data_IF_530309131823
#
_entry.id   IF_530309131823
#
_cell.length_a   1.000
_cell.length_b   1.000
_cell.length_c   1.000
_cell.angle_alpha   90.00
_cell.angle_beta   90.00
_cell.angle_gamma   90.00
#
_symmetry.space_group_name_H-M   'P 1'
#
loop_
_entity.id
_entity.type
_entity.pdbx_description
1 polymer ?
#
# COMPACT_ATOMS: atom_id res chain seq x y z
N UNK A 1 21.55 -9.36 7.47
CA UNK A 1 21.79 -8.11 6.01
C UNK A 1 23.40 -8.68 5.62
N UNK A 2 23.89 -9.09 6.47
CA UNK A 2 25.72 -9.39 5.81
C UNK A 2 25.92 -10.61 5.37
N UNK A 3 25.40 -11.03 3.89
CA UNK A 3 25.59 -11.93 3.05
C UNK A 3 26.31 -11.83 1.88
N UNK A 4 27.12 -12.95 1.26
CA UNK A 4 27.65 -12.72 -0.20
C UNK A 4 26.91 -13.03 -1.16
N UNK A 5 25.33 -12.81 -1.13
CA UNK A 5 24.38 -13.32 -2.18
C UNK A 5 24.36 -11.37 -2.87
N UNK A 6 24.09 -11.49 -4.28
CA UNK A 6 23.50 -9.88 -4.69
C UNK A 6 22.37 -8.99 -4.41
N UNK A 7 20.78 -9.68 -4.10
CA UNK A 7 20.30 -9.52 -3.52
C UNK A 7 19.83 -10.40 -2.47
N UNK A 8 19.81 -9.44 -1.47
CA UNK A 8 19.00 -10.07 0.31
C UNK A 8 17.76 -9.04 0.48
N UNK A 9 16.49 -10.15 0.64
CA UNK A 9 15.35 -9.62 1.48
C UNK A 9 15.51 -10.29 2.96
N UNK A 10 15.28 -9.23 3.64
CA UNK A 10 15.03 -9.76 5.28
C UNK A 10 14.36 -9.13 5.37
N UNK A 11 13.12 -10.28 5.57
CA UNK A 11 11.16 -9.97 5.57
C UNK A 11 11.04 -10.64 6.61
N UNK A 12 9.66 -10.39 7.25
CA UNK A 12 9.10 -11.04 8.08
C UNK A 12 8.22 -9.69 9.56
N UNK A 13 8.63 -10.79 10.62
CA UNK A 13 7.55 -9.81 11.81
C UNK A 13 8.40 -8.54 11.91
N UNK A 14 7.12 -8.20 12.50
CA UNK A 14 7.64 -6.39 12.85
C UNK A 14 8.35 -6.19 14.06
N UNK A 15 9.17 -5.25 14.27
CA UNK A 15 10.24 -4.81 15.33
C UNK A 15 10.93 -5.94 15.37
N UNK A 16 11.64 -6.51 14.33
CA UNK A 16 13.14 -7.22 14.42
C UNK A 16 14.37 -6.58 13.84
N UNK A 17 13.83 -5.26 13.90
CA UNK A 17 15.42 -4.79 13.43
C UNK A 17 15.36 -3.99 12.40
N UNK A 18 14.71 -4.37 11.29
CA UNK A 18 14.90 -4.73 10.48
C UNK A 18 15.18 -3.05 9.34
N UNK A 19 15.11 -2.14 9.39
CA UNK A 19 15.49 -0.81 9.22
C UNK A 19 16.56 -0.67 10.29
N UNK A 20 17.13 -0.87 11.16
CA UNK A 20 18.33 -0.47 11.50
C UNK A 20 19.46 -1.42 10.75
N UNK A 21 19.49 -2.75 10.31
CA UNK A 21 19.77 -3.72 9.40
C UNK A 21 20.48 -3.32 8.43
N UNK A 22 19.01 -2.89 7.06
CA UNK A 22 19.72 -2.08 6.46
C UNK A 22 20.73 -0.85 6.54
N UNK A 23 20.06 -0.11 7.64
CA UNK A 23 20.73 1.47 7.44
C UNK A 23 22.57 0.71 7.57
N UNK A 24 23.12 -0.02 8.74
CA UNK A 24 24.36 -0.65 9.07
C UNK A 24 24.90 -1.33 7.94
N UNK A 25 23.86 -1.95 6.98
CA UNK A 25 24.75 -2.28 5.89
C UNK A 25 24.69 -1.47 5.17
N UNK A 26 24.61 -0.18 5.15
CA UNK A 26 24.68 0.08 3.98
C UNK A 26 25.65 1.45 4.48
N UNK A 27 26.74 1.24 5.54
CA UNK A 27 27.64 2.11 6.21
C UNK A 27 28.79 0.87 5.89
N UNK A 28 28.62 -0.43 5.10
CA UNK A 28 29.58 -1.42 4.82
C UNK A 28 30.94 -1.62 4.58
N UNK A 29 30.85 -0.34 3.72
CA UNK A 29 31.89 -0.06 2.92
C UNK A 29 32.04 1.68 2.84
N UNK A 30 31.86 2.44 4.18
CA UNK A 30 31.61 3.91 4.41
C UNK A 30 33.46 4.40 4.37
N UNK A 31 34.52 2.95 4.52
CA UNK A 31 35.73 3.64 4.31
C UNK A 31 36.46 3.81 2.73
N UNK A 32 35.69 3.47 2.22
CA UNK A 32 36.27 3.41 0.67
C UNK A 32 35.31 4.44 -0.26
N UNK A 33 35.78 5.96 -1.22
CA UNK A 33 36.04 6.74 -0.85
C UNK A 33 34.46 6.67 -2.34
N UNK A 34 34.96 6.00 -3.47
CA UNK A 34 33.86 5.54 -4.65
C UNK A 34 32.73 4.86 -4.25
N UNK A 35 32.60 4.76 -2.76
CA UNK A 35 31.80 4.01 -2.09
C UNK A 35 30.11 5.19 -2.47
N UNK A 36 28.97 4.80 -3.26
CA UNK A 36 27.74 5.15 -2.90
C UNK A 36 26.36 4.14 -2.43
N UNK A 37 25.78 4.66 -1.69
CA UNK A 37 24.23 3.45 -1.31
C UNK A 37 23.58 4.44 -1.28
N UNK A 38 22.36 4.02 -1.66
CA UNK A 38 21.01 4.75 -1.94
C UNK A 38 20.05 4.10 -1.35
N UNK A 39 18.90 4.49 -0.40
CA UNK A 39 18.05 3.74 0.33
C UNK A 39 16.83 4.80 0.06
N UNK A 40 15.60 3.69 -0.36
CA UNK A 40 15.00 4.03 -0.98
C UNK A 40 13.38 3.62 -0.35
N UNK A 41 12.30 4.37 0.28
CA UNK A 41 11.17 4.36 0.79
C UNK A 41 10.07 4.66 -0.08
N UNK A 42 8.93 4.48 -0.71
CA UNK A 42 7.70 4.42 -1.49
C UNK A 42 7.08 6.28 -1.12
N UNK A 43 7.33 7.14 -0.12
CA UNK A 43 7.06 8.29 0.10
C UNK A 43 7.86 8.67 0.70
N UNK A 44 7.94 10.16 0.02
CA UNK A 44 9.10 11.15 0.85
C UNK A 44 8.71 11.51 2.29
N UNK A 45 7.84 11.47 2.48
CA UNK A 45 7.26 11.52 4.21
C UNK A 45 7.47 10.39 4.73
N UNK A 46 7.38 9.47 4.60
CA UNK A 46 8.19 7.92 4.96
C UNK A 46 9.66 8.31 5.58
N UNK A 47 10.46 8.97 4.64
CA UNK A 47 11.62 9.36 4.88
C UNK A 47 11.73 10.26 6.13
N UNK A 48 11.18 11.20 6.16
CA UNK A 48 11.23 12.76 6.73
C UNK A 48 10.79 12.53 8.15
N UNK A 49 9.59 11.60 7.97
CA UNK A 49 8.51 11.65 8.99
C UNK A 49 9.30 11.42 10.60
N UNK A 50 9.08 11.89 11.68
CA UNK A 50 9.56 11.44 12.71
C UNK A 50 9.89 9.76 13.16
N UNK A 51 10.64 9.48 13.60
CA UNK A 51 10.71 8.29 13.34
C UNK A 51 10.57 7.28 12.22
N UNK A 52 10.84 8.00 11.38
CA UNK A 52 11.50 7.80 9.89
C UNK A 52 12.55 7.81 9.71
N UNK A 53 12.97 6.67 8.33
CA UNK A 53 14.43 6.29 7.91
C UNK A 53 14.97 7.26 8.46
N UNK A 54 15.47 8.70 7.83
CA UNK A 54 16.75 9.67 7.93
C UNK A 54 16.26 9.97 9.84
N UNK A 55 15.39 9.89 10.44
CA UNK A 55 15.56 9.82 12.23
C UNK A 55 16.22 8.39 12.59
N UNK A 56 16.18 7.39 12.28
CA UNK A 56 16.77 6.11 12.70
C UNK A 56 18.06 5.98 12.11
N UNK A 57 18.72 6.87 10.75
CA UNK A 57 19.82 6.86 10.72
C UNK A 57 20.57 7.89 11.50
N UNK A 58 19.97 9.05 12.06
CA UNK A 58 20.26 9.98 12.83
C UNK A 58 20.97 9.44 14.44
N UNK A 59 19.87 8.37 14.70
CA UNK A 59 20.36 7.22 15.89
C UNK A 59 21.27 6.69 15.48
N UNK A 60 22.01 6.30 14.74
CA UNK A 60 22.44 5.01 14.24
C UNK A 60 24.52 5.85 13.92
N UNK A 61 24.45 6.80 13.09
CA UNK A 61 25.04 7.46 12.34
C UNK A 61 26.14 8.30 13.28
N UNK A 62 24.95 9.29 14.20
CA UNK A 62 25.57 10.05 14.61
C UNK A 62 26.74 9.69 15.69
N UNK A 63 26.95 9.10 15.86
CA UNK A 63 27.74 8.14 16.97
C UNK A 63 28.86 7.54 16.61
N UNK A 64 29.27 7.84 14.92
CA UNK A 64 30.02 7.61 13.91
C UNK A 64 30.99 9.23 13.99
N UNK A 65 32.24 8.86 14.43
CA UNK A 65 33.66 9.84 14.05
C UNK A 65 33.68 10.78 12.87
N UNK A 66 33.42 10.11 11.77
CA UNK A 66 33.41 10.40 10.75
C UNK A 66 32.28 10.60 9.75
N UNK A 67 31.06 10.60 10.36
CA UNK A 67 29.70 10.62 9.73
C UNK A 67 29.04 11.90 9.67
N UNK A 68 29.05 12.76 8.54
CA UNK A 68 28.37 14.39 8.69
C UNK A 68 27.12 13.91 7.98
N UNK A 69 25.88 14.56 8.87
CA UNK A 69 25.09 14.74 7.88
C UNK A 69 24.84 15.94 7.37
N UNK A 70 24.05 15.90 5.82
CA UNK A 70 23.74 16.64 4.60
C UNK A 70 22.13 16.89 4.59
N UNK A 71 21.69 17.79 4.54
CA UNK A 71 20.35 18.01 3.93
C UNK A 71 19.85 18.85 2.92
N UNK A 72 21.15 19.19 2.21
CA UNK A 72 20.89 19.78 0.99
C UNK A 72 21.87 19.46 -0.04
N UNK A 73 21.81 19.47 -1.66
CA UNK A 73 20.50 19.32 -1.96
C UNK A 73 19.42 18.22 -1.44
N UNK A 74 20.05 17.35 -1.45
CA UNK A 74 19.70 16.00 -0.77
C UNK A 74 19.88 15.52 0.74
N UNK A 75 18.79 14.38 1.06
CA UNK A 75 19.58 14.02 2.70
C UNK A 75 20.04 12.84 2.38
N UNK A 76 21.63 13.00 2.86
CA UNK A 76 22.40 12.33 2.80
C UNK A 76 23.22 12.16 4.21
N UNK A 77 24.42 11.36 4.03
CA UNK A 77 25.18 11.04 5.09
C UNK A 77 26.63 10.95 4.51
N UNK A 78 27.59 11.78 4.79
CA UNK A 78 28.84 11.84 4.23
C UNK A 78 30.41 11.24 4.66
N UNK A 79 30.81 10.43 4.30
CA UNK A 79 32.12 9.88 5.16
C UNK A 79 33.30 10.66 5.04
N UNK A 80 34.39 10.51 5.50
CA UNK A 80 35.35 11.34 5.78
C UNK A 80 36.55 11.03 4.62
N UNK A 81 35.86 9.44 4.08
CA UNK A 81 36.43 9.02 2.70
C UNK A 81 36.42 9.38 1.94
N UNK A 82 34.98 9.81 1.89
CA UNK A 82 34.36 10.31 0.30
C UNK A 82 32.95 9.87 0.11
N UNK A 83 32.78 8.23 0.94
CA UNK A 83 31.42 7.35 0.61
C UNK A 83 30.21 8.25 1.08
N UNK A 84 29.16 7.89 0.80
CA UNK A 84 28.05 8.31 0.81
C UNK A 84 26.99 7.12 1.40
N UNK A 85 25.89 7.85 1.68
CA UNK A 85 24.47 7.07 2.16
C UNK A 85 23.73 7.88 1.92
N UNK A 86 22.26 7.58 0.90
CA UNK A 86 21.73 8.67 0.14
C UNK A 86 20.36 7.94 0.69
N UNK A 87 19.36 9.12 1.04
CA UNK A 87 17.90 8.99 0.93
C UNK A 87 17.37 9.30 0.22
N UNK A 88 16.24 8.41 -0.24
CA UNK A 88 15.22 8.73 -1.67
C UNK A 88 13.98 8.48 -1.52
N UNK A 89 12.92 8.87 -2.17
CA UNK A 89 11.69 7.90 -2.56
C UNK A 89 11.81 7.43 -3.98
N UNK A 90 10.90 6.81 -4.43
CA UNK A 90 9.82 6.27 -5.75
C UNK A 90 8.64 6.30 -5.35
N UNK A 91 8.29 7.18 -5.74
CA UNK A 91 6.57 7.22 -5.31
C UNK A 91 5.54 6.58 -6.62
N UNK A 92 6.17 6.84 -7.55
CA UNK A 92 5.30 6.25 -9.29
C UNK A 92 6.40 5.57 -9.95
N UNK A 93 6.25 4.77 -10.84
CA UNK A 93 7.49 3.89 -11.79
C UNK A 93 8.06 4.89 -12.41
N UNK A 94 7.25 6.24 -13.14
CA UNK A 94 8.11 7.47 -13.51
C UNK A 94 9.29 7.83 -12.76
N UNK A 95 9.10 7.58 -11.55
CA UNK A 95 10.29 8.57 -10.45
C UNK A 95 11.47 7.71 -10.42
N UNK A 96 11.31 6.48 -11.30
CA UNK A 96 12.46 5.93 -11.59
C UNK A 96 13.48 6.35 -13.06
N UNK A 97 13.04 6.93 -14.08
CA UNK A 97 13.30 7.89 -15.17
C UNK A 97 14.53 8.76 -14.48
N UNK A 98 13.96 9.24 -13.29
CA UNK A 98 15.38 10.34 -12.46
C UNK A 98 16.43 9.68 -12.10
N UNK A 99 16.05 8.46 -12.38
CA UNK A 99 17.72 7.78 -11.66
C UNK A 99 18.42 7.03 -12.90
N UNK A 100 17.94 7.38 -14.20
CA UNK A 100 18.32 7.15 -15.22
C UNK A 100 20.17 7.56 -15.52
N UNK A 101 21.25 7.17 -16.05
CA UNK A 101 22.34 7.35 -15.76
C UNK A 101 22.88 7.25 -14.54
N UNK A 102 22.57 7.26 -13.33
CA UNK A 102 22.76 6.57 -12.22
C UNK A 102 23.79 5.09 -11.93
N UNK A 103 24.93 5.34 -10.71
CA UNK A 103 25.49 4.33 -10.56
C UNK A 103 25.44 4.71 -9.08
N UNK A 104 24.94 2.77 -8.49
CA UNK A 104 24.61 3.25 -7.35
C UNK A 104 25.15 1.81 -6.62
N UNK A 105 26.43 1.79 -6.34
CA UNK A 105 27.24 0.42 -5.35
C UNK A 105 26.08 -0.30 -4.21
N UNK A 106 25.25 0.40 -3.98
CA UNK A 106 24.30 -0.07 -2.66
C UNK A 106 22.86 0.26 -2.57
N UNK A 107 22.04 -0.70 -3.33
CA UNK A 107 21.06 0.21 -3.36
C UNK A 107 20.13 -0.82 -2.10
N UNK A 108 19.32 0.27 -1.45
CA UNK A 108 18.67 -0.58 -0.28
C UNK A 108 16.80 0.09 -0.77
N UNK A 109 15.89 -0.91 -0.41
CA UNK A 109 14.47 -0.77 -0.43
C UNK A 109 13.90 -1.10 1.08
N UNK A 110 13.70 -0.18 1.80
CA UNK A 110 13.11 -0.46 2.76
C UNK A 110 11.41 -0.02 3.06
N UNK A 111 10.76 -1.32 3.47
CA UNK A 111 9.68 -2.01 3.39
C UNK A 111 9.46 -2.50 1.71
N UNK A 112 10.35 -3.34 1.11
CA UNK A 112 9.75 -3.66 -0.58
C UNK A 112 8.33 -3.97 -1.01
N UNK A 113 7.91 -4.30 0.21
CA UNK A 113 6.26 -4.76 -0.56
C UNK A 113 5.69 -3.72 -0.93
N UNK A 114 6.10 -2.33 -0.65
CA UNK A 114 5.40 -1.08 -0.98
C UNK A 114 5.82 -0.77 -2.35
N UNK A 115 7.01 -1.30 -3.15
CA UNK A 115 7.11 -0.99 -4.86
C UNK A 115 6.92 -1.93 -5.12
N UNK A 116 6.73 -1.43 -6.87
CA UNK A 116 6.24 -2.31 -8.12
C UNK A 116 7.33 -3.27 -7.85
N UNK A 117 7.09 -4.08 -8.55
CA UNK A 117 7.91 -4.93 -9.44
C UNK A 117 8.89 -4.81 -10.52
N UNK A 118 7.95 -3.95 -11.53
CA UNK A 118 8.77 -2.49 -12.03
C UNK A 118 9.77 -1.96 -11.78
N UNK A 119 9.90 -1.02 -10.21
CA UNK A 119 10.47 -0.55 -9.71
C UNK A 119 11.51 -1.37 -9.38
N UNK A 120 11.95 -2.54 -8.56
CA UNK A 120 12.68 -3.37 -8.46
C UNK A 120 13.71 -3.11 -9.61
N UNK A 121 13.46 -3.79 -10.59
CA UNK A 121 14.04 -4.54 -11.48
C UNK A 121 14.45 -3.30 -12.44
N UNK A 122 13.88 -2.53 -12.69
CA UNK A 122 14.39 -1.09 -13.35
C UNK A 122 15.76 -0.56 -12.50
N UNK A 123 15.53 -0.56 -11.05
CA UNK A 123 16.59 0.06 -10.18
C UNK A 123 17.95 -0.92 -10.20
N UNK A 124 17.38 -2.65 -10.08
CA UNK A 124 18.49 -3.52 -10.38
C UNK A 124 19.31 -3.00 -11.42
N UNK A 125 18.92 -2.48 -12.79
CA UNK A 125 19.76 -1.66 -13.47
C UNK A 125 20.64 -0.93 -13.62
N UNK A 126 20.39 0.03 -12.81
CA UNK A 126 21.47 0.78 -11.84
C UNK A 126 22.27 0.62 -11.16
N UNK A 127 22.33 -0.56 -10.69
CA UNK A 127 23.27 -1.43 -9.28
C UNK A 127 24.35 -1.80 -10.24
N UNK A 128 25.17 -0.80 -10.09
CA UNK A 128 26.77 -1.04 -10.89
C UNK A 128 27.79 -0.21 -9.92
N UNK A 129 28.91 -0.90 -10.11
CA UNK A 129 29.76 0.61 -9.15
C UNK A 129 31.33 0.48 -10.44
N UNK A 130 31.78 1.60 -10.15
CA UNK A 130 33.34 1.53 -10.14
C UNK A 130 33.83 1.63 -8.99
N UNK A 131 33.80 1.75 -7.76
CA UNK A 131 34.25 1.50 -6.63
C UNK A 131 35.19 0.39 -6.03
N UNK A 132 35.26 -0.55 -7.08
CA UNK A 132 35.61 -2.23 -7.05
C UNK A 132 35.47 -2.84 -5.97
N UNK A 133 33.98 -2.97 -5.70
CA UNK A 133 32.85 -3.57 -5.12
C UNK A 133 31.72 -3.86 -5.80
N UNK A 134 31.45 -5.05 -5.68
CA UNK A 134 30.39 -6.06 -6.69
C UNK A 134 29.55 -5.04 -6.41
N UNK A 135 28.70 -4.50 -7.01
CA UNK A 135 27.06 -4.17 -6.85
C UNK A 135 25.89 -5.40 -5.71
N UNK A 136 25.29 -4.73 -5.25
CA UNK A 136 24.94 -5.44 -4.78
C UNK A 136 22.93 -4.55 -3.97
N UNK A 137 22.30 -5.45 -3.99
CA UNK A 137 20.69 -5.00 -3.23
C UNK A 137 20.46 -5.61 -1.88
N UNK A 138 20.19 -4.67 -1.02
CA UNK A 138 19.41 -5.08 0.43
C UNK A 138 17.63 -4.71 0.99
N UNK A 139 16.95 -5.30 0.78
CA UNK A 139 15.57 -5.12 0.99
C UNK A 139 15.26 -5.40 2.24
N UNK A 140 14.27 -4.70 2.95
CA UNK A 140 13.56 -5.31 4.15
C UNK A 140 11.93 -5.42 3.82
N UNK A 141 11.17 -5.82 4.28
CA UNK A 141 9.81 -5.84 4.51
C UNK A 141 8.75 -6.52 5.26
N UNK A 142 7.72 -5.67 5.63
CA UNK A 142 6.77 -6.96 6.04
C UNK A 142 5.81 -7.64 4.98
N UNK A 143 5.46 -9.32 5.70
CA UNK A 143 4.67 -9.71 4.99
C UNK A 143 3.24 -9.23 3.95
N UNK A 144 3.43 -9.42 2.78
CA UNK A 144 2.15 -8.68 2.09
C UNK A 144 1.25 -10.27 1.26
N UNK A 145 0.69 -10.75 1.31
CA UNK A 145 0.31 -11.94 0.77
C UNK A 145 -0.20 -11.46 -0.46
N UNK A 146 -0.41 -10.14 -0.96
CA UNK A 146 -0.84 -9.65 -2.63
C UNK A 146 0.19 -9.02 -2.54
N UNK A 147 1.38 -9.06 -2.51
CA UNK A 147 2.71 -8.20 -2.98
C UNK A 147 3.29 -9.48 -4.13
N UNK A 148 3.83 -8.69 -4.98
CA UNK A 148 4.95 -9.61 -5.72
C UNK A 148 6.21 -10.67 -5.07
N UNK A 149 6.76 -9.43 -3.99
CA UNK A 149 7.24 -9.98 -2.87
C UNK A 149 7.32 -11.79 -2.50
N UNK A 150 5.80 -11.97 -2.31
CA UNK A 150 5.49 -13.18 -1.92
C UNK A 150 5.51 -13.89 -2.65
N UNK A 151 5.76 -13.68 -4.02
CA UNK A 151 6.12 -15.02 -5.11
C UNK A 151 7.50 -15.05 -5.10
N UNK A 152 8.28 -13.64 -5.22
CA UNK A 152 9.56 -13.72 -5.74
C UNK A 152 9.78 -14.21 -4.53
N UNK A 153 9.75 -14.81 -3.24
CA UNK A 153 10.24 -15.79 -2.06
C UNK A 153 9.98 -16.29 -1.73
N UNK A 154 8.82 -17.14 -2.53
CA UNK A 154 7.57 -18.24 -2.67
C UNK A 154 8.22 -19.40 -2.05
N UNK A 155 9.74 -19.48 -2.89
CA UNK A 155 10.89 -20.69 -2.15
C UNK A 155 11.09 -20.77 -0.84
N UNK A 156 11.27 -19.82 0.29
CA UNK A 156 11.44 -19.90 1.36
C UNK A 156 10.85 -19.98 2.21
N UNK A 157 9.19 -19.78 1.86
CA UNK A 157 7.53 -19.95 2.53
C UNK A 157 6.90 -21.23 2.61
N UNK A 158 6.51 -21.10 3.51
CA UNK A 158 5.98 -23.10 3.15
C UNK A 158 4.51 -23.04 2.51
N UNK A 159 4.64 -23.35 2.02
CA UNK A 159 3.24 -22.88 0.67
C UNK A 159 1.56 -23.68 1.91
N UNK A 160 1.80 -24.60 2.26
CA UNK A 160 0.66 -24.53 3.58
C UNK A 160 0.42 -23.43 4.80
N UNK A 161 1.25 -23.38 5.05
CA UNK A 161 0.99 -22.62 6.36
C UNK A 161 1.43 -21.08 6.23
N UNK A 162 2.38 -20.75 5.33
CA UNK A 162 2.86 -19.60 4.87
C UNK A 162 3.61 -18.43 5.54
N UNK A 163 4.33 -19.23 7.06
CA UNK A 163 5.39 -19.45 7.50
C UNK A 163 6.81 -19.65 6.48
N UNK A 164 7.92 -18.48 7.31
CA UNK A 164 8.92 -18.90 6.39
C UNK A 164 9.69 -20.76 7.14
N UNK A 165 10.25 -21.04 6.06
CA UNK A 165 10.87 -22.50 6.59
C UNK A 165 12.06 -22.14 7.17
N UNK A 166 12.38 -22.66 8.00
CA UNK A 166 13.77 -21.87 9.13
C UNK A 166 14.61 -22.66 8.21
N UNK A 167 15.20 -23.97 8.22
CA UNK A 167 16.11 -24.33 7.15
C UNK A 167 16.48 -23.44 5.78
N UNK A 168 15.66 -23.15 5.24
CA UNK A 168 15.68 -22.07 4.04
C UNK A 168 15.99 -20.76 4.16
N UNK A 169 16.03 -20.27 5.33
CA UNK A 169 16.26 -18.92 5.90
C UNK A 169 17.92 -18.73 5.36
N UNK A 170 18.16 -17.94 4.85
CA UNK A 170 19.37 -17.21 4.54
C UNK A 170 20.30 -18.47 3.43
N UNK A 171 19.35 -19.27 2.88
CA UNK A 171 20.04 -19.78 2.20
C UNK A 171 19.86 -19.18 0.95
N UNK A 172 20.91 -19.61 0.23
CA UNK A 172 21.34 -18.78 -1.41
C UNK A 172 20.69 -19.37 -2.85
N UNK A 173 19.89 -18.76 -3.51
CA UNK A 173 19.51 -19.54 -4.55
C UNK A 173 19.80 -18.81 -5.66
N UNK A 174 19.78 -18.78 -7.01
CA UNK A 174 19.73 -18.27 -8.39
C UNK A 174 18.62 -17.62 -9.43
N UNK A 175 18.95 -17.20 -9.88
CA UNK A 175 17.95 -16.56 -11.12
C UNK A 175 18.89 -15.87 -11.75
N UNK A 176 17.94 -15.74 -13.59
CA UNK A 176 18.58 -14.86 -14.28
C UNK A 176 16.61 -14.25 -14.62
N UNK A 177 16.91 -13.44 -15.32
CA UNK A 177 15.72 -12.81 -15.84
C UNK A 177 15.43 -12.86 -17.64
N UNK A 178 14.63 -13.33 -18.27
CA UNK A 178 14.82 -13.44 -19.47
C UNK A 178 12.97 -13.35 -19.77
N UNK A 179 13.08 -11.94 -20.12
CA UNK A 179 11.96 -12.11 -21.16
C UNK A 179 10.51 -11.71 -20.45
N UNK A 180 11.14 -10.69 -19.06
CA UNK A 180 10.59 -10.76 -17.90
C UNK A 180 10.42 -12.15 -16.86
N UNK A 181 10.31 -12.95 -17.53
CA UNK A 181 10.39 -14.33 -16.63
C UNK A 181 11.62 -14.33 -16.17
N UNK A 182 11.18 -15.34 -14.70
CA UNK A 182 12.19 -15.39 -13.86
C UNK A 182 12.77 -17.02 -13.69
N UNK A 183 13.66 -17.40 -13.94
CA UNK A 183 14.08 -18.66 -13.88
C UNK A 183 14.88 -18.87 -12.90
N UNK A 184 14.80 -19.68 -11.89
CA UNK A 184 15.52 -20.11 -10.69
C UNK A 184 16.19 -21.57 -10.68
N UNK A 185 17.35 -21.41 -9.74
CA UNK A 185 18.09 -22.95 -9.71
C UNK A 185 18.88 -22.70 -8.44
N UNK A 186 18.83 -24.04 -7.84
CA UNK A 186 19.89 -23.98 -6.44
C UNK A 186 21.27 -24.13 -6.51
N UNK A 187 21.71 -23.92 -7.72
CA UNK A 187 22.94 -24.24 -7.65
C UNK A 187 23.16 -23.00 -8.71
N UNK A 188 24.63 -22.05 -9.59
CA UNK A 188 24.92 -21.77 -10.20
C UNK A 188 25.02 -21.82 -11.37
N UNK A 189 25.80 -23.23 -11.33
CA UNK A 189 25.99 -24.15 -12.35
C UNK A 189 24.77 -24.73 -13.23
N UNK A 190 23.67 -25.00 -12.97
CA UNK A 190 22.51 -25.34 -13.00
C UNK A 190 22.09 -24.39 -13.77
N UNK A 191 22.15 -23.25 -14.08
CA UNK A 191 22.12 -21.94 -14.76
C UNK A 191 22.64 -21.85 -16.51
N UNK A 192 24.31 -22.03 -15.62
CA UNK A 192 25.27 -22.32 -16.67
C UNK A 192 25.58 -23.30 -17.78
N UNK A 193 24.48 -24.87 -17.25
CA UNK A 193 24.81 -25.70 -18.25
C UNK A 193 23.53 -25.87 -18.81
N UNK A 194 22.36 -25.04 -18.42
CA UNK A 194 21.61 -24.04 -19.50
C UNK A 194 22.17 -23.18 -20.55
N UNK A 195 23.10 -23.15 -20.34
CA UNK A 195 23.56 -22.37 -21.45
C UNK A 195 23.31 -20.68 -21.44
N UNK A 196 22.95 -20.20 -19.77
CA UNK A 196 23.13 -18.69 -19.47
C UNK A 196 24.66 -18.37 -19.07
N UNK A 197 24.85 -17.20 -19.87
CA UNK A 197 26.16 -16.23 -19.18
C UNK A 197 26.49 -16.19 -17.80
N UNK A 198 27.41 -16.60 -16.81
CA UNK A 198 27.84 -16.38 -16.11
C UNK A 198 27.47 -14.99 -15.29
N UNK A 199 27.33 -14.02 -15.99
CA UNK A 199 27.47 -12.81 -15.30
C UNK A 199 26.17 -12.29 -15.48
N UNK A 200 25.11 -12.77 -16.42
CA UNK A 200 23.66 -12.36 -16.14
C UNK A 200 23.29 -12.72 -15.15
N UNK A 201 23.34 -14.30 -14.10
CA UNK A 201 23.09 -14.48 -13.39
C UNK A 201 23.45 -13.86 -11.70
N UNK A 202 22.37 -13.81 -11.17
CA UNK A 202 22.01 -13.42 -9.89
C UNK A 202 22.09 -14.08 -8.53
N UNK A 203 22.54 -14.04 -7.70
CA UNK A 203 22.37 -15.07 -6.20
C UNK A 203 21.38 -13.72 -5.31
N UNK A 204 20.24 -14.76 -5.10
CA UNK A 204 19.41 -14.01 -4.17
C UNK A 204 18.94 -15.10 -2.49
N UNK A 205 18.91 -14.19 -1.66
CA UNK A 205 18.63 -15.10 -0.30
C UNK A 205 17.42 -14.00 0.86
N UNK A 206 16.69 -15.05 0.95
CA UNK A 206 15.63 -14.42 2.23
C UNK A 206 15.92 -14.90 3.18
N UNK A 207 15.97 -13.53 4.13
CA UNK A 207 16.29 -14.09 5.75
C UNK A 207 14.88 -13.61 6.54
N UNK A 208 14.41 -14.93 7.35
CA UNK A 208 13.42 -14.85 7.87
C UNK A 208 13.86 -13.56 9.14
N UNK A 209 12.33 -12.78 9.36
CA UNK A 209 12.43 -11.66 10.87
C UNK A 209 11.94 -12.24 11.73
N UNK A 210 12.01 -12.31 12.88
CA UNK A 210 11.28 -12.30 14.30
C UNK A 210 11.67 -11.21 15.13
N UNK A 211 10.40 -10.86 15.82
CA UNK A 211 10.31 -10.02 17.33
C UNK A 211 11.63 -10.56 17.97
N UNK A 212 11.63 -11.89 18.49
CA UNK A 212 12.54 -12.29 19.35
C UNK A 212 14.20 -11.73 19.02
N UNK A 213 14.23 -12.16 17.33
CA UNK A 213 15.48 -11.25 17.03
C UNK A 213 16.10 -10.12 17.64
N UNK A 214 15.13 -9.56 17.85
CA UNK A 214 15.21 -7.89 18.46
C UNK A 214 15.23 -7.32 20.18
N UNK A 215 16.82 -8.14 21.06
CA UNK A 215 16.35 -8.17 22.23
C UNK A 215 16.47 -6.75 22.82
N UNK A 216 17.06 -5.86 22.11
CA UNK A 216 16.98 -4.69 22.72
C UNK A 216 15.83 -3.78 22.85
N UNK A 217 14.93 -3.90 21.69
CA UNK A 217 13.32 -3.97 21.70
C UNK A 217 12.36 -4.55 22.81
N UNK A 218 12.89 -5.54 22.75
CA UNK A 218 12.09 -6.12 23.99
C UNK A 218 12.27 -5.58 25.53
N UNK A 219 13.60 -5.82 25.57
CA UNK A 219 14.41 -5.37 26.60
C UNK A 219 13.68 -3.75 27.41
N UNK A 220 13.55 -3.00 26.25
CA UNK A 220 13.16 -1.26 26.08
C UNK A 220 11.65 -1.59 26.11
N UNK A 221 10.97 -1.81 25.53
CA UNK A 221 9.60 -2.04 25.52
C UNK A 221 8.65 -3.00 25.52
N UNK A 222 8.71 -4.00 26.70
CA UNK A 222 8.04 -4.68 26.60
C UNK A 222 6.52 -4.97 26.05
N UNK A 223 5.89 -3.65 26.32
CA UNK A 223 4.35 -3.48 25.84
C UNK A 223 4.59 -3.70 24.75
N UNK A 224 5.34 -3.44 23.64
CA UNK A 224 5.23 -3.62 22.51
C UNK A 224 4.76 -4.78 21.79
N UNK A 225 5.15 -6.10 22.17
CA UNK A 225 4.92 -7.56 22.29
C UNK A 225 3.15 -7.29 22.53
N UNK A 226 2.67 -6.89 23.72
CA UNK A 226 1.36 -7.12 24.13
C UNK A 226 0.77 -6.33 22.65
N UNK A 227 1.32 -4.97 22.40
CA UNK A 227 0.35 -4.49 21.59
C UNK A 227 -0.02 -5.05 20.13
N UNK A 228 1.21 -6.01 19.99
CA UNK A 228 0.84 -7.12 18.46
C UNK A 228 0.26 -7.99 18.52
N UNK A 229 0.20 -8.42 19.90
CA UNK A 229 -0.87 -9.50 20.26
C UNK A 229 -2.46 -9.05 20.23
N UNK A 230 -2.63 -7.75 20.29
CA UNK A 230 -4.42 -7.11 20.67
C UNK A 230 -4.11 -6.96 19.44
N UNK A 231 -3.40 -7.04 17.58
CA UNK A 231 -4.01 -6.90 16.37
C UNK A 231 -5.10 -7.76 16.09
N UNK A 232 -5.95 -7.24 15.04
CA UNK A 232 -7.14 -8.02 14.41
C UNK A 232 -6.11 -9.46 13.99
N UNK A 233 -6.84 -10.90 13.70
CA UNK A 233 -6.10 -11.91 13.64
C UNK A 233 -5.52 -11.48 12.26
N UNK A 234 -5.89 -11.31 11.24
CA UNK A 234 -4.77 -10.87 10.14
C UNK A 234 -3.46 -10.14 10.05
N UNK A 235 -3.79 -8.88 10.59
CA UNK A 235 -2.48 -8.11 11.25
C UNK A 235 -1.75 -8.61 12.20
N UNK A 236 -2.15 -9.84 13.10
CA UNK A 236 -1.73 -10.15 13.96
C UNK A 236 -0.39 -11.33 13.35
N UNK A 237 -1.53 -12.24 12.20
CA UNK A 237 -0.49 -13.05 11.83
C UNK A 237 0.74 -12.75 10.65
N UNK A 238 0.03 -11.83 10.12
CA UNK A 238 1.06 -11.07 9.41
C UNK A 238 2.74 -10.22 10.23
N UNK A 239 1.78 -9.10 11.19
CA UNK A 239 3.30 -8.33 11.56
C UNK A 239 3.76 -9.51 12.93
N UNK A 240 2.95 -9.60 13.70
CA UNK A 240 3.80 -10.55 14.79
C UNK A 240 4.50 -12.21 14.51
N UNK A 241 3.34 -12.95 13.58
CA UNK A 241 4.16 -14.15 12.94
C UNK A 241 4.57 -14.22 12.02
N UNK A 242 4.71 -13.45 11.09
CA UNK A 242 5.12 -13.02 9.54
C UNK A 242 5.02 -13.94 9.04
N UNK A 243 3.24 -14.60 8.78
CA UNK A 243 2.61 -15.39 7.85
C UNK A 243 2.62 -14.73 6.18
N UNK A 244 3.11 -14.96 5.09
CA UNK A 244 2.68 -14.42 3.50
C UNK A 244 1.90 -14.90 3.16
N UNK A 245 1.24 -15.54 4.03
CA UNK A 245 -0.49 -16.37 2.72
C UNK A 245 -1.52 -15.52 3.73
N UNK A 246 -0.96 -15.55 4.75
CA UNK A 246 -2.34 -14.84 5.30
C UNK A 246 -3.27 -13.93 4.79
N UNK A 247 -4.67 -14.25 4.88
CA UNK A 247 -5.32 -12.46 3.97
C UNK A 247 -6.72 -13.40 4.98
N UNK A 248 -7.48 -11.98 4.83
CA UNK A 248 -9.00 -12.12 5.19
C UNK A 248 -9.83 -13.02 4.35
N UNK A 249 -10.66 -14.14 5.34
CA UNK A 249 -11.23 -14.70 4.70
C UNK A 249 -12.63 -14.22 3.85
N UNK A 250 -12.92 -14.66 2.45
CA UNK A 250 -13.70 -14.61 2.13
C UNK A 250 -15.17 -14.57 2.93
N UNK A 251 -16.18 -13.55 3.01
CA UNK A 251 -17.15 -13.10 3.48
C UNK A 251 -16.95 -12.60 5.05
N UNK A 252 -15.68 -12.33 5.15
CA UNK A 252 -15.64 -12.06 7.37
C UNK A 252 -15.84 -10.53 7.34
N UNK A 253 -15.77 -9.76 5.39
CA UNK A 253 -15.96 -8.30 5.34
C UNK A 253 -17.99 -8.08 5.46
N UNK A 254 -18.36 -8.98 4.62
CA UNK A 254 -19.37 -9.27 4.79
C UNK A 254 -20.67 -10.05 4.10
N UNK A 255 -21.51 -10.30 4.93
CA UNK A 255 -22.63 -11.60 4.67
C UNK A 255 -23.95 -11.07 4.56
N UNK A 256 -24.66 -11.83 3.63
CA UNK A 256 -26.07 -11.81 2.76
C UNK A 256 -26.76 -12.04 4.40
N UNK A 257 -26.40 -12.96 5.45
CA UNK A 257 -27.14 -12.75 7.01
C UNK A 257 -26.94 -11.83 7.51
N UNK A 258 -26.36 -10.76 7.26
CA UNK A 258 -25.98 -9.70 8.45
C UNK A 258 -26.65 -8.33 7.60
N UNK A 259 -27.17 -8.22 6.41
CA UNK A 259 -28.02 -7.09 5.76
C UNK A 259 -29.27 -7.43 6.88
N UNK A 260 -29.59 -5.57 7.11
CA UNK A 260 -31.10 -5.61 7.91
C UNK A 260 -32.35 -5.50 7.57
N UNK A 261 -32.08 -5.60 6.11
CA UNK A 261 -33.69 -5.90 5.76
C UNK A 261 -33.60 -5.38 4.31
N UNK A 262 -34.45 -6.31 3.30
CA UNK A 262 -34.50 -5.76 2.04
C UNK A 262 -35.69 -4.64 2.13
N UNK A 263 -36.03 -3.91 1.31
CA UNK A 263 -36.10 -2.54 1.39
C UNK A 263 -37.08 -2.57 -0.32
N UNK A 264 -38.55 -2.29 -0.47
CA UNK A 264 -39.51 -2.65 -1.82
C UNK A 264 -39.23 -0.85 -2.24
N UNK A 265 -38.80 0.20 -1.57
CA UNK A 265 -38.40 1.09 -1.69
C UNK A 265 -37.98 2.23 -0.90
N UNK A 266 -37.36 3.28 -1.73
CA UNK A 266 -36.38 3.95 -0.66
C UNK A 266 -36.80 4.34 0.33
N UNK A 267 -36.47 4.81 1.88
CA UNK A 267 -36.95 5.62 2.82
C UNK A 267 -37.13 6.85 2.79
N UNK A 268 -38.26 7.60 3.21
CA UNK A 268 -38.06 9.02 3.38
C UNK A 268 -37.60 9.92 4.26
N UNK A 269 -37.16 8.62 5.40
CA UNK A 269 -36.18 9.47 6.63
C UNK A 269 -34.94 9.63 6.29
N UNK A 270 -34.27 9.39 4.81
CA UNK A 270 -32.80 9.70 4.50
C UNK A 270 -32.48 11.03 4.25
N UNK A 271 -31.39 11.84 5.41
CA UNK A 271 -30.42 12.81 5.89
C UNK A 271 -29.74 13.38 4.56
N UNK A 272 -28.60 12.17 4.12
CA UNK A 272 -27.78 12.37 3.45
C UNK A 272 -27.60 11.00 2.69
N UNK A 273 -27.30 11.46 1.16
CA UNK A 273 -26.64 10.82 -0.22
C UNK A 273 -25.41 11.36 -0.27
N UNK A 274 -24.77 10.28 -0.75
CA UNK A 274 -23.61 9.90 -1.50
C UNK A 274 -23.55 8.59 -2.38
N UNK A 275 -23.05 9.15 -3.41
CA UNK A 275 -22.63 8.38 -4.74
C UNK A 275 -21.15 8.05 -4.54
N UNK A 276 -20.28 7.18 -3.82
CA UNK A 276 -19.42 6.62 -4.44
C UNK A 276 -19.00 5.98 -6.02
N UNK A 277 -17.71 6.44 -6.34
CA UNK A 277 -17.05 5.72 -7.53
C UNK A 277 -16.50 5.49 -7.45
N UNK A 278 -15.81 4.12 -8.06
CA UNK A 278 -14.64 3.44 -8.38
C UNK A 278 -14.28 3.77 -10.13
N UNK A 279 -12.82 4.09 -10.80
CA UNK A 279 -13.61 4.39 -12.17
C UNK A 279 -12.42 3.51 -12.56
N UNK A 280 -12.77 2.94 -13.79
CA UNK A 280 -11.75 1.69 -14.74
C UNK A 280 -11.14 3.08 -15.12
N UNK A 281 -9.73 2.14 -14.59
CA UNK A 281 -8.00 2.71 -15.20
C UNK A 281 -8.27 2.60 -16.69
N UNK A 282 -8.04 3.45 -17.58
CA UNK A 282 -8.16 3.24 -18.89
C UNK A 282 -6.92 2.79 -19.48
N UNK A 283 -6.48 1.78 -18.91
CA UNK A 283 -5.01 1.23 -19.88
C UNK A 283 -6.28 -0.58 -20.08
N UNK A 284 -6.46 -0.68 -21.66
CA UNK A 284 -6.47 -1.63 -22.13
C UNK A 284 -5.30 -2.28 -21.79
N UNK A 285 -5.83 -3.63 -20.96
CA UNK A 285 -5.08 -4.60 -20.45
C UNK A 285 -5.16 -5.64 -21.70
N UNK A 286 -3.47 -5.75 -22.15
CA UNK A 286 -3.07 -6.44 -23.06
C UNK A 286 -4.35 -7.66 -24.07
N UNK A 287 -5.38 -7.86 -23.32
CA UNK A 287 -6.22 -8.94 -23.47
C UNK A 287 -7.56 -8.05 -24.21
N UNK A 288 -7.56 -7.06 -24.30
CA UNK A 288 -8.86 -6.10 -24.02
C UNK A 288 -9.85 -5.97 -23.99
N UNK A 289 -10.08 -5.98 -22.67
CA UNK A 289 -11.18 -6.11 -22.25
C UNK A 289 -11.49 -4.93 -20.76
N UNK A 290 -12.13 -4.02 -20.80
CA UNK A 290 -12.05 -2.65 -20.11
C UNK A 290 -12.79 -2.68 -19.11
N UNK A 291 -11.37 -2.20 -17.61
CA UNK A 291 -11.98 -2.80 -16.65
C UNK A 291 -13.42 -2.04 -16.07
N UNK A 292 -14.27 -2.26 -15.13
CA UNK A 292 -15.31 -2.15 -14.84
C UNK A 292 -15.50 -0.52 -14.00
N UNK A 293 -16.35 0.17 -14.15
CA UNK A 293 -16.93 1.26 -13.33
C UNK A 293 -18.27 0.92 -12.67
N UNK A 294 -17.83 1.36 -11.04
CA UNK A 294 -18.81 0.88 -10.20
C UNK A 294 -19.49 2.20 -9.74
N UNK A 295 -20.58 2.52 -9.28
CA UNK A 295 -21.40 4.06 -8.73
C UNK A 295 -22.22 3.15 -7.84
N UNK A 296 -22.37 3.55 -6.21
CA UNK A 296 -22.67 2.67 -5.37
C UNK A 296 -23.61 4.04 -4.87
N UNK A 297 -24.71 4.08 -4.54
CA UNK A 297 -25.89 5.05 -3.90
C UNK A 297 -26.01 5.01 -2.41
N UNK A 298 -25.58 5.29 -1.20
CA UNK A 298 -25.85 5.07 -0.02
C UNK A 298 -26.26 6.23 0.70
N UNK A 299 -27.30 5.63 1.47
CA UNK A 299 -27.92 7.02 2.48
C UNK A 299 -27.70 6.69 3.73
N UNK A 300 -27.60 8.17 4.85
CA UNK A 300 -27.96 7.99 5.99
C UNK A 300 -29.52 8.30 6.45
N UNK A 301 -30.26 7.23 7.01
CA UNK A 301 -31.37 7.20 7.61
C UNK A 301 -31.37 8.32 9.12
N UNK A 302 -32.35 9.13 9.31
CA UNK A 302 -32.43 9.62 10.55
C UNK A 302 -31.92 8.78 12.15
N UNK A 303 -32.86 7.66 11.82
CA UNK A 303 -32.46 6.37 12.99
C UNK A 303 -30.79 6.51 13.35
N UNK A 304 -29.81 6.66 12.87
CA UNK A 304 -28.38 6.48 12.46
C UNK A 304 -28.63 5.35 11.52
N UNK A 305 -29.08 4.03 10.73
CA UNK A 305 -29.38 2.81 9.32
C UNK A 305 -28.71 3.88 8.52
N UNK A 306 -27.95 2.90 7.64
CA UNK A 306 -27.65 3.16 6.53
C UNK A 306 -28.68 2.50 5.01
N UNK A 307 -29.07 3.10 4.05
CA UNK A 307 -29.84 2.24 3.18
C UNK A 307 -28.63 2.04 1.78
N UNK A 308 -28.52 1.02 0.89
CA UNK A 308 -28.03 1.08 -0.21
C UNK A 308 -29.10 1.01 -1.22
N UNK A 309 -29.09 2.17 -1.72
CA UNK A 309 -30.31 2.61 -2.86
C UNK A 309 -30.06 2.28 -4.56
N UNK A 310 -29.15 2.30 -4.87
CA UNK A 310 -28.62 1.67 -6.13
C UNK A 310 -27.23 1.78 -6.27
N UNK A 311 -27.08 0.70 -7.20
CA UNK A 311 -26.07 0.15 -7.63
C UNK A 311 -25.78 0.22 -8.93
N UNK A 312 -24.65 0.69 -9.81
CA UNK A 312 -24.49 0.62 -11.12
C UNK A 312 -23.03 -0.01 -11.51
N UNK A 313 -22.64 -1.64 -12.50
CA UNK A 313 -21.68 -2.01 -12.50
C UNK A 313 -21.29 -1.48 -13.97
N UNK A 314 -20.59 -1.09 -14.66
CA UNK A 314 -20.57 -1.07 -16.22
C UNK A 314 -19.52 -1.44 -16.79
N UNK A 315 -19.08 -1.80 -17.68
CA UNK A 315 -17.90 -1.55 -18.89
C UNK A 315 -18.21 -1.12 -19.32
N UNK A 316 -17.40 0.35 -19.97
CA UNK A 316 -17.87 0.78 -21.32
C UNK A 316 -16.27 1.73 -21.62
N UNK A 317 -15.82 2.01 -22.71
CA UNK A 317 -15.20 2.78 -23.40
C UNK A 317 -15.22 4.48 -22.42
N UNK A 318 -13.74 5.07 -22.59
CA UNK A 318 -13.17 6.36 -21.66
C UNK A 318 -14.44 7.65 -21.84
N UNK A 319 -14.89 7.82 -22.56
CA UNK A 319 -15.81 8.51 -23.22
C UNK A 319 -17.07 8.07 -22.67
N UNK A 320 -17.67 6.95 -22.85
CA UNK A 320 -19.02 6.69 -22.30
C UNK A 320 -18.93 6.45 -21.12
N UNK A 321 -18.19 6.06 -20.42
CA UNK A 321 -17.84 6.17 -18.64
C UNK A 321 -18.36 8.09 -18.12
N UNK A 322 -17.89 8.41 -18.71
CA UNK A 322 -18.15 9.84 -18.83
C UNK A 322 -19.51 10.64 -18.83
N UNK A 323 -20.17 10.03 -19.82
CA UNK A 323 -21.59 10.19 -20.22
C UNK A 323 -22.86 9.10 -19.07
N UNK A 324 -22.00 8.08 -18.93
CA UNK A 324 -22.81 6.96 -17.94
C UNK A 324 -22.65 8.10 -16.31
N UNK A 325 -21.84 8.45 -16.13
CA UNK A 325 -21.60 8.98 -14.48
C UNK A 325 -22.65 10.51 -14.40
N UNK A 326 -22.68 10.96 -15.90
CA UNK A 326 -23.29 12.39 -15.56
C UNK A 326 -24.74 12.02 -15.68
N UNK A 327 -25.24 10.79 -16.34
CA UNK A 327 -26.28 10.61 -16.27
C UNK A 327 -27.12 10.12 -15.27
N UNK A 328 -26.32 9.60 -14.49
CA UNK A 328 -26.23 8.96 -13.04
C UNK A 328 -26.70 10.12 -12.56
N UNK A 329 -25.65 11.02 -12.12
CA UNK A 329 -25.98 12.21 -11.48
C UNK A 329 -27.48 13.03 -11.90
N UNK A 330 -27.55 12.91 -12.80
CA UNK A 330 -28.73 13.58 -13.32
C UNK A 330 -30.59 12.97 -13.00
N UNK A 331 -30.06 11.66 -12.66
CA UNK A 331 -30.90 10.86 -12.32
C UNK A 331 -31.18 10.94 -10.81
N UNK A 332 -30.11 11.00 -9.89
CA UNK A 332 -29.95 10.97 -8.43
C UNK A 332 -30.46 12.47 -8.18
N UNK A 333 -30.08 13.24 -8.77
CA UNK A 333 -30.67 14.50 -8.67
C UNK A 333 -31.99 15.12 -8.89
N UNK A 334 -32.51 14.31 -9.75
CA UNK A 334 -34.24 14.31 -9.70
C UNK A 334 -34.70 13.43 -8.72
N UNK A 335 -34.18 12.40 -8.53
CA UNK A 335 -35.15 11.98 -7.41
C UNK A 335 -34.91 12.08 -6.11
N UNK A 336 -33.27 12.67 -5.38
CA UNK A 336 -32.89 12.58 -4.37
C UNK A 336 -32.83 14.01 -3.72
N UNK A 337 -32.56 15.39 -4.94
CA UNK A 337 -32.61 16.27 -4.37
C UNK A 337 -31.18 16.94 -4.29
N UNK A 338 -30.30 16.42 -3.28
CA UNK A 338 -28.88 16.88 -3.46
C UNK A 338 -28.23 14.72 -2.93
N UNK A 339 -26.99 14.86 -3.69
CA UNK A 339 -26.38 13.53 -3.96
C UNK A 339 -24.83 14.41 -4.12
N UNK A 340 -23.88 13.50 -2.76
CA UNK A 340 -22.71 14.32 -3.18
C UNK A 340 -21.71 12.84 -3.77
N UNK A 341 -21.11 13.52 -5.26
CA UNK A 341 -20.75 12.36 -5.67
C UNK A 341 -19.32 12.59 -5.77
N UNK A 342 -18.68 11.26 -4.79
CA UNK A 342 -17.43 11.06 -4.76
C UNK A 342 -16.76 10.49 -5.74
N UNK A 343 -15.74 10.82 -6.43
CA UNK A 343 -14.87 10.44 -7.29
C UNK A 343 -13.43 9.93 -7.04
N UNK A 344 -12.95 9.18 -7.05
CA UNK A 344 -11.65 8.57 -6.64
C UNK A 344 -10.70 9.47 -7.33
N UNK A 345 -9.49 9.73 -6.61
CA UNK A 345 -8.00 11.29 -7.10
C UNK A 345 -6.85 10.08 -7.12
N UNK A 346 -6.35 9.68 -7.84
CA UNK A 346 -5.16 8.88 -8.16
C UNK A 346 -3.99 10.21 -7.45
N UNK A 347 -3.06 9.41 -6.82
CA UNK A 347 -1.66 10.35 -6.58
C UNK A 347 -0.99 11.11 -7.63
N UNK A 348 -0.54 12.10 -7.64
CA UNK A 348 0.48 12.77 -8.51
C UNK A 348 -0.69 13.99 -9.36
N UNK A 349 0.32 14.63 -10.03
CA UNK A 349 0.10 15.61 -11.32
C UNK A 349 -1.64 15.26 -11.86
N UNK A 350 -1.27 14.30 -13.19
CA UNK A 350 -2.25 13.63 -13.65
C UNK A 350 -3.39 13.30 -12.73
N UNK A 351 -3.41 12.76 -11.76
CA UNK A 351 -4.56 12.30 -11.00
C UNK A 351 -5.66 13.75 -10.50
N UNK A 352 -4.94 14.67 -10.07
CA UNK A 352 -5.40 15.89 -9.95
C UNK A 352 -6.07 15.96 -11.44
N UNK A 353 -5.50 16.65 -12.02
CA UNK A 353 -5.67 17.38 -13.92
C UNK A 353 -7.24 16.27 -13.82
N UNK A 354 -7.00 15.06 -13.89
CA UNK A 354 -7.87 14.28 -14.39
C UNK A 354 -9.44 14.65 -13.18
N UNK A 355 -8.88 15.04 -11.64
CA UNK A 355 -10.04 14.79 -11.04
C UNK A 355 -10.91 16.73 -10.81
N UNK A 356 -10.29 17.26 -11.39
CA UNK A 356 -10.37 18.47 -12.51
C UNK A 356 -11.48 18.35 -13.31
N UNK A 357 -11.19 17.78 -13.80
CA UNK A 357 -11.56 17.60 -15.85
C UNK A 357 -12.89 17.14 -14.94
N UNK A 358 -13.05 16.05 -14.45
CA UNK A 358 -14.41 15.84 -13.41
C UNK A 358 -15.23 16.48 -13.00
N UNK A 359 -14.59 17.33 -12.29
CA UNK A 359 -15.28 18.41 -11.36
C UNK A 359 -15.68 19.21 -12.30
N UNK A 360 -15.16 19.37 -13.69
CA UNK A 360 -15.59 20.90 -14.38
C UNK A 360 -16.97 20.07 -15.21
N UNK A 361 -17.21 19.37 -16.05
CA UNK A 361 -17.53 18.01 -16.61
C UNK A 361 -18.72 17.83 -16.01
N UNK A 362 -18.71 18.12 -14.51
CA UNK A 362 -19.85 17.61 -13.53
C UNK A 362 -20.73 18.90 -13.45
N UNK A 363 -20.36 19.80 -13.65
CA UNK A 363 -20.47 21.61 -13.22
C UNK A 363 -22.13 20.83 -13.08
N UNK A 364 -22.83 21.86 -11.74
CA UNK A 364 -24.11 21.72 -11.60
C UNK A 364 -24.47 20.70 -10.33
N UNK A 365 -23.92 19.87 -10.26
CA UNK A 365 -23.71 18.82 -9.40
C UNK A 365 -23.01 18.91 -7.87
N UNK A 366 -23.22 17.93 -6.76
CA UNK A 366 -22.26 18.29 -5.73
C UNK A 366 -20.98 17.57 -5.93
N UNK A 367 -19.42 17.81 -6.12
CA UNK A 367 -18.58 16.76 -6.66
C UNK A 367 -17.76 17.21 -5.42
N UNK A 368 -17.36 15.68 -4.91
CA UNK A 368 -16.06 15.68 -4.33
C UNK A 368 -14.93 14.65 -4.91
N UNK A 369 -13.42 14.98 -4.56
CA UNK A 369 -12.74 14.36 -5.42
C UNK A 369 -11.09 13.85 -3.65
N UNK A 370 -10.93 12.93 -3.87
CA UNK A 370 -10.49 12.64 -2.39
C UNK A 370 -9.20 11.29 -2.94
N UNK A 371 -7.94 12.33 -2.56
CA UNK A 371 -6.78 10.89 -2.66
C UNK A 371 -7.24 9.88 -1.81
N UNK A 372 -6.81 8.88 -2.68
CA UNK A 372 -6.59 7.40 -1.98
C UNK A 372 -5.71 7.01 -1.02
N UNK A 373 -6.13 6.75 0.09
CA UNK A 373 -4.64 6.20 1.16
C UNK A 373 -5.44 5.03 1.41
N UNK A 374 -4.21 4.27 1.98
CA UNK A 374 -4.54 2.83 2.58
C UNK A 374 -4.68 1.49 1.99
N UNK A 375 -4.71 0.34 2.53
CA UNK A 375 -5.47 -0.80 1.44
C UNK A 375 -6.81 -0.45 1.15
N UNK A 376 -7.24 -1.74 0.17
CA UNK A 376 -8.65 -1.22 0.17
C UNK A 376 -9.45 -2.14 1.34
N UNK A 377 -8.68 -3.06 1.64
CA UNK A 377 -9.64 -3.75 3.33
C UNK A 377 -9.72 -2.56 4.42
N UNK A 378 -8.58 -1.96 4.75
CA UNK A 378 -8.97 -0.77 5.62
C UNK A 378 -9.74 0.35 5.21
N UNK A 379 -9.80 0.23 3.48
CA UNK A 379 -11.27 1.27 3.38
C UNK A 379 -12.38 0.59 3.60
N UNK A 380 -12.54 -0.48 3.91
CA UNK A 380 -13.93 -1.47 3.92
C UNK A 380 -14.76 -1.33 4.69
N UNK A 381 -13.13 -1.70 6.15
CA UNK A 381 -13.50 -2.07 7.28
C UNK A 381 -14.44 -1.13 8.10
N UNK A 382 -15.12 0.08 7.78
CA UNK A 382 -15.63 0.90 8.53
C UNK A 382 -17.27 0.91 7.97
N UNK A 383 -17.26 0.56 6.64
CA UNK A 383 -18.32 0.01 6.11
C UNK A 383 -19.17 -1.27 6.48
N UNK A 384 -17.99 -2.04 6.59
CA UNK A 384 -18.33 -3.66 6.62
C UNK A 384 -18.54 -4.09 8.35
N UNK A 385 -18.10 -2.95 9.25
CA UNK A 385 -18.71 -2.94 10.99
C UNK A 385 -19.96 -2.53 10.65
N UNK A 386 -20.43 -1.48 10.15
CA UNK A 386 -22.04 -1.03 9.88
C UNK A 386 -22.74 -2.66 9.54
N UNK A 387 -22.62 -3.08 8.45
CA UNK A 387 -23.03 -4.23 7.58
C UNK A 387 -23.27 -5.36 8.75
N UNK A 388 -21.76 -5.88 9.43
CA UNK A 388 -21.75 -6.81 10.48
C UNK A 388 -22.97 -6.53 11.71
N UNK A 389 -23.08 -5.11 11.86
CA UNK A 389 -24.04 -4.83 13.00
C UNK A 389 -25.51 -4.81 12.80
N UNK A 390 -25.77 -5.37 11.21
CA UNK A 390 -26.95 -5.42 10.82
C UNK A 390 -27.71 -4.16 10.46
N UNK A 391 -26.68 -2.82 10.43
CA UNK A 391 -27.50 -1.66 10.06
C UNK A 391 -27.33 -1.34 8.69
N UNK A 392 -27.53 -2.13 7.70
CA UNK A 392 -27.30 -1.65 6.30
C UNK A 392 -28.79 -2.02 5.64
N UNK A 393 -29.39 -1.36 5.03
CA UNK A 393 -30.49 -1.86 4.47
C UNK A 393 -30.12 -1.74 3.21
N UNK A 394 -31.09 -2.55 2.02
CA UNK A 394 -30.78 -2.26 0.34
C UNK A 394 -32.36 -2.69 0.34
N UNK A 395 -31.96 -1.65 -0.93
CA UNK A 395 -33.59 -1.50 -1.68
C UNK A 395 -33.31 -2.49 -3.13
N UNK A 396 -34.33 -3.35 -3.17
CA UNK A 396 -34.43 -4.22 -3.78
C UNK A 396 -34.20 -3.54 -5.69
N UNK A 397 -33.70 -4.45 -6.01
CA UNK A 397 -33.26 -4.00 -7.39
C UNK A 397 -32.49 -5.37 -8.22
N UNK A 398 -32.41 -5.58 -9.53
CA UNK A 398 -31.74 -6.28 -10.55
C UNK A 398 -29.99 -6.07 -10.27
N UNK A 399 -29.75 -5.24 -9.58
CA UNK A 399 -28.24 -5.35 -9.16
C UNK A 399 -27.86 -5.94 -7.62
N UNK A 400 -28.98 -6.26 -6.94
CA UNK A 400 -28.55 -7.05 -5.56
C UNK A 400 -28.06 -8.67 -5.86
N UNK A 401 -28.14 -8.88 -6.59
CA UNK A 401 -27.33 -10.36 -6.13
C UNK A 401 -26.06 -9.73 -6.96
N UNK A 402 -25.53 -9.25 -7.91
CA UNK A 402 -24.17 -9.23 -8.45
C UNK A 402 -23.53 -8.52 -7.31
N UNK A 403 -24.09 -7.16 -6.85
CA UNK A 403 -23.71 -6.63 -5.46
C UNK A 403 -23.40 -7.43 -4.58
N UNK A 404 -24.28 -8.36 -4.31
CA UNK A 404 -23.71 -9.02 -2.86
C UNK A 404 -22.64 -10.47 -3.27
N UNK A 405 -23.23 -10.94 -4.20
CA UNK A 405 -21.94 -11.73 -4.98
C UNK A 405 -20.39 -11.23 -4.71
N UNK A 406 -20.27 -9.92 -5.48
CA UNK A 406 -18.74 -9.40 -5.27
C UNK A 406 -18.40 -8.98 -3.43
N UNK A 407 -19.39 -8.38 -2.82
CA UNK A 407 -19.47 -8.08 -1.55
C UNK A 407 -18.86 -9.41 -0.73
N UNK A 408 -19.63 -10.48 -0.93
CA UNK A 408 -19.52 -11.37 0.06
C UNK A 408 -17.93 -12.42 -0.60
N UNK A 409 -17.90 -12.05 -1.25
CA UNK A 409 -15.94 -12.39 -1.69
C UNK A 409 -14.90 -11.73 -1.84
N UNK A 410 -15.55 -10.54 -1.11
CA UNK A 410 -14.49 -9.46 -1.09
C UNK A 410 -13.19 -10.45 0.64
N UNK A 411 -12.19 -9.99 0.45
CA UNK A 411 -11.37 -9.50 -0.31
C UNK A 411 -10.54 -10.57 -1.42
N UNK A 412 -11.19 -11.60 -1.60
CA UNK A 412 -10.46 -12.31 -2.68
C UNK A 412 -11.16 -12.47 -4.07
N UNK A 413 -12.17 -11.53 -3.87
CA UNK A 413 -12.54 -11.13 -5.78
C UNK A 413 -11.74 -10.73 -6.61
N UNK A 414 -11.90 -11.35 -7.75
CA UNK A 414 -10.88 -10.66 -8.94
C UNK A 414 -11.77 -9.62 -9.28
N UNK A 415 -12.60 -9.23 -8.68
CA UNK A 415 -13.55 -7.69 -9.01
C UNK A 415 -13.91 -7.31 -7.74
N UNK A 416 -13.45 -5.76 -7.46
CA UNK A 416 -13.79 -5.17 -6.09
C UNK A 416 -14.08 -3.84 -6.32
N UNK A 417 -14.75 -3.30 -7.76
CA UNK A 417 -14.84 -1.59 -7.78
C UNK A 417 -16.56 -1.32 -6.89
N UNK A 418 -17.52 -2.44 -7.21
CA UNK A 418 -18.89 -1.78 -6.06
C UNK A 418 -18.30 -1.85 -4.14
N UNK A 419 -17.06 -2.38 -3.97
CA UNK A 419 -16.60 -2.58 -2.33
C UNK A 419 -16.04 -1.22 -2.64
N UNK A 420 -15.11 -1.28 -3.11
CA UNK A 420 -14.55 0.73 -3.17
C UNK A 420 -15.27 1.59 -3.18
N UNK A 421 -16.07 1.81 -4.34
CA UNK A 421 -17.58 2.52 -4.63
C UNK A 421 -18.43 2.26 -3.06
N UNK A 422 -18.78 1.51 -2.06
CA UNK A 422 -19.19 1.76 -1.21
C UNK A 422 -18.30 2.13 -0.18
N UNK A 423 -17.51 1.88 0.25
CA UNK A 423 -16.48 2.49 1.32
C UNK A 423 -16.09 3.83 0.71
N UNK A 424 -16.48 4.67 -0.46
CA UNK A 424 -16.19 5.76 -0.87
C UNK A 424 -17.29 6.13 -0.58
N UNK A 425 -18.49 5.79 -0.84
CA UNK A 425 -19.72 6.46 -0.44
C UNK A 425 -19.73 6.91 1.09
N UNK A 426 -19.68 5.36 2.15
CA UNK A 426 -20.23 5.44 3.08
C UNK A 426 -18.59 6.20 3.95
N UNK A 427 -17.64 6.80 3.92
CA UNK A 427 -17.04 7.52 3.81
C UNK A 427 -17.30 9.54 4.09
N UNK A 428 -17.98 9.76 2.97
CA UNK A 428 -18.14 10.58 2.66
C UNK A 428 -19.55 10.91 3.52
N UNK A 429 -20.53 10.24 4.12
CA UNK A 429 -21.93 10.46 4.76
C UNK A 429 -21.09 10.43 6.56
N UNK A 430 -20.14 9.56 6.80
CA UNK A 430 -19.49 10.06 8.08
C UNK A 430 -18.42 11.29 8.14
N UNK A 431 -18.07 11.94 7.54
CA UNK A 431 -16.86 12.82 7.55
C UNK A 431 -18.01 14.09 7.63
N UNK A 432 -19.29 13.94 7.34
CA UNK A 432 -20.06 15.25 7.91
C UNK A 432 -20.32 14.91 9.46
N UNK A 433 -20.58 13.80 9.91
CA UNK A 433 -20.94 14.10 11.49
C UNK A 433 -19.83 14.56 12.36
N UNK A 434 -18.52 14.66 11.65
CA UNK A 434 -17.52 15.07 12.66
C UNK A 434 -17.39 16.77 13.33
N UNK A 435 -18.14 17.67 12.19
CA UNK A 435 -17.91 19.17 11.90
C UNK A 435 -18.94 19.74 12.64
N UNK A 436 -19.72 18.98 14.63
CA UNK A 436 -20.15 19.89 15.23
C UNK A 436 -18.91 20.07 16.22
N UNK A 437 -18.71 21.60 16.68
CA UNK A 437 -17.93 21.59 17.78
C UNK A 437 -18.99 21.58 18.52
N UNK A 438 -18.22 21.08 20.00
CA UNK A 438 -19.16 20.62 21.17
C UNK A 438 -20.19 22.17 21.82
N UNK A 439 -21.39 22.20 21.86
CA UNK A 439 -21.79 23.39 22.54
C UNK A 439 -20.97 23.59 24.10
N UNK A 440 -20.35 24.82 24.12
CA UNK A 440 -19.90 25.38 25.26
C UNK A 440 -18.47 25.69 25.61
N UNK A 441 -18.48 26.79 24.52
CA UNK A 441 -16.74 27.38 24.69
C UNK A 441 -16.91 28.55 25.41
N UNK A 442 -16.77 28.10 26.72
CA UNK A 442 -16.67 29.57 27.78
C UNK A 442 -15.68 30.56 27.25
N UNK A 443 -16.42 31.96 27.32
CA UNK A 443 -16.24 32.81 27.05
C UNK A 443 -14.35 33.40 27.91
N UNK A 444 -13.58 33.69 26.78
CA UNK A 444 -12.20 34.41 27.09
C UNK A 444 -12.29 36.00 27.65
N UNK A 445 -13.03 36.14 28.90
CA UNK A 445 -12.81 37.16 29.22
C UNK A 445 -12.49 36.66 31.15
N UNK A 446 -11.30 37.11 31.00
CA UNK A 446 -10.91 37.30 32.63
C UNK A 446 -9.52 36.27 32.86
N UNK A 447 -7.82 36.74 32.17
CA UNK A 447 -7.15 36.76 33.07
C UNK A 447 -6.19 37.83 32.76
N UNK A 448 -6.09 39.33 33.05
CA UNK A 448 -5.30 40.10 33.16
C UNK A 448 -6.06 41.15 34.02
N UNK A 449 -5.44 40.85 35.35
CA UNK A 449 -5.04 41.62 36.63
C UNK A 449 -5.13 40.82 37.60
N UNK A 450 -3.78 41.10 37.97
CA UNK A 450 -3.01 41.29 39.25
C UNK A 450 -1.01 40.78 39.18
#
# INVERSE_FOLDING_TARGET
MSTPADICIYGGAAGGGKTYGLLMEAMRHKNNGDYGAVIFRRNYTQVTAQGGLWDSSRSLYRNIRDAVPRKTPKLHWEFASGASVNFAHLGSDDDCESWQGSQITMIGFDELTHFTRYQFFYMMSRNRSDANIKPYIRATCNPDADSWVADFIAWWINPDTGYPIPERSGKIRYLVRINDELIWADARKDLIDRGIDADEIKSVTFIASTLQDNQILMKRDPGYLANLKALPLVERERLLYGNWKIKPAAGLFFKRSQIGAFLESVPEDVTVWARGWDLAATSEDEDGDPAYTAGVLIGKRKNGRYVVANVTNVRLAAGDVRKHIKNTCMMDKKKYKRVIERLPQDPGQAGKDQAQSYIKFLAGFVVKTIPESGSKEARAEPFAAQWQAGNVDLVMGEWNESYLTQLESFPESKFKDMVDASSSAFAEIETKNTASPPPGGLSKESYWRR
#
